data_IF_686761457476
#
_entry.id   IF_686761457476
#
_cell.length_a   1.000
_cell.length_b   1.000
_cell.length_c   1.000
_cell.angle_alpha   90.00
_cell.angle_beta   90.00
_cell.angle_gamma   90.00
#
_symmetry.space_group_name_H-M   'P 1'
#
loop_
_entity.id
_entity.type
_entity.pdbx_description
1 polymer ?
#
# COMPACT_ATOMS: atom_id res chain seq x y z
N UNK A 1 -6.40 34.77 7.73
CA UNK A 1 -5.22 33.98 7.47
C UNK A 1 -4.59 33.09 7.82
N UNK A 2 -4.53 32.83 9.28
CA UNK A 2 -4.20 31.76 10.03
C UNK A 2 -5.30 30.35 10.09
N UNK A 3 -6.57 30.97 9.82
CA UNK A 3 -7.75 30.14 10.32
C UNK A 3 -7.67 29.10 9.22
N UNK A 4 -7.71 29.70 8.10
CA UNK A 4 -7.83 28.58 6.69
C UNK A 4 -6.20 27.55 6.34
N UNK A 5 -5.38 28.36 7.37
CA UNK A 5 -4.15 27.02 7.65
C UNK A 5 -4.58 25.91 8.94
N UNK A 6 -5.11 26.40 9.96
CA UNK A 6 -5.55 25.27 10.74
C UNK A 6 -6.70 24.78 10.53
N UNK A 7 -7.64 24.87 9.99
CA UNK A 7 -9.07 24.14 9.08
C UNK A 7 -7.98 23.37 8.23
N UNK A 8 -6.91 23.26 7.49
CA UNK A 8 -5.92 22.38 6.47
C UNK A 8 -5.53 21.18 7.51
N UNK A 9 -5.05 21.80 8.54
CA UNK A 9 -4.15 20.75 8.95
C UNK A 9 -5.30 20.33 10.16
N UNK A 10 -6.06 20.86 10.55
CA UNK A 10 -7.41 19.55 11.30
C UNK A 10 -8.13 18.51 9.80
N UNK A 11 -7.94 19.03 8.31
CA UNK A 11 -8.23 18.02 7.39
C UNK A 11 -7.50 17.07 7.28
N UNK A 12 -6.26 17.68 7.20
CA UNK A 12 -4.93 16.63 7.34
C UNK A 12 -4.62 15.75 8.65
N UNK A 13 -5.20 15.79 9.69
CA UNK A 13 -5.62 15.45 10.27
C UNK A 13 -6.82 13.85 10.43
N UNK A 14 -7.15 13.52 9.44
CA UNK A 14 -7.70 12.42 9.11
C UNK A 14 -6.87 12.13 8.15
N UNK A 15 -6.12 12.23 7.71
CA UNK A 15 -5.25 11.35 6.54
C UNK A 15 -4.01 11.26 7.17
N UNK A 16 -3.63 11.01 8.54
CA UNK A 16 -2.29 10.23 9.13
C UNK A 16 -3.25 9.04 9.69
N UNK A 17 -3.07 7.82 9.54
CA UNK A 17 -3.66 6.50 9.82
C UNK A 17 -2.44 5.96 9.89
N UNK A 18 -2.30 6.60 11.50
CA UNK A 18 -1.57 5.33 12.75
C UNK A 18 -1.24 6.65 13.90
N UNK A 19 -2.13 6.28 14.14
CA UNK A 19 -2.59 6.62 15.65
C UNK A 19 -3.35 5.70 16.62
N UNK A 20 -2.41 4.79 16.76
CA UNK A 20 -2.50 3.39 17.46
C UNK A 20 -2.03 4.11 18.82
N UNK A 21 -2.75 4.64 19.34
CA UNK A 21 -2.91 4.34 21.07
C UNK A 21 -3.01 2.97 21.59
N UNK A 22 -2.52 1.93 21.59
CA UNK A 22 -2.40 1.11 22.24
C UNK A 22 -2.46 0.95 23.70
N UNK A 23 -4.12 1.12 23.93
CA UNK A 23 -4.34 1.46 25.27
C UNK A 23 -3.59 0.14 26.43
N UNK A 24 -2.71 0.27 26.91
CA UNK A 24 -2.32 -0.14 28.09
C UNK A 24 -1.52 -1.61 27.79
N UNK A 25 -1.05 -1.74 26.37
CA UNK A 25 0.25 -2.87 26.47
C UNK A 25 1.69 -2.26 27.08
N UNK A 26 2.20 -3.32 28.51
CA UNK A 26 3.11 -2.83 28.93
C UNK A 26 4.66 -3.23 28.09
N UNK A 27 5.44 -2.53 28.49
CA UNK A 27 6.25 -2.13 27.05
C UNK A 27 7.30 -3.57 26.91
N UNK A 28 6.99 -4.65 28.64
CA UNK A 28 7.28 -6.10 28.05
C UNK A 28 6.72 -6.99 27.21
N UNK A 29 5.33 -6.81 27.18
CA UNK A 29 4.47 -7.22 26.09
C UNK A 29 4.76 -6.45 24.63
N UNK A 30 5.03 -5.14 24.40
CA UNK A 30 5.47 -4.59 23.48
C UNK A 30 6.22 -5.37 22.62
N UNK A 31 7.56 -5.40 23.49
CA UNK A 31 9.19 -6.01 22.94
C UNK A 31 8.62 -7.51 22.51
N UNK A 32 7.37 -7.85 23.28
CA UNK A 32 7.03 -9.97 22.70
C UNK A 32 6.38 -9.66 21.86
N UNK A 33 5.67 -8.44 21.03
CA UNK A 33 4.90 -8.78 19.81
C UNK A 33 5.98 -8.93 18.67
N UNK A 34 5.92 -10.25 18.12
CA UNK A 34 6.52 -10.55 16.70
C UNK A 34 5.07 -9.69 16.09
N UNK A 35 5.11 -8.75 15.58
CA UNK A 35 4.42 -8.41 14.17
C UNK A 35 4.88 -9.15 13.32
N UNK A 36 3.60 -10.33 12.93
CA UNK A 36 3.79 -11.54 11.72
C UNK A 36 4.56 -10.64 10.49
N UNK A 37 5.32 -11.14 9.73
CA UNK A 37 5.72 -11.36 8.69
C UNK A 37 6.66 -9.78 8.12
N UNK A 38 6.53 -8.75 9.19
CA UNK A 38 7.98 -7.92 9.33
C UNK A 38 9.25 -8.03 9.56
N UNK A 39 9.63 -8.65 9.00
CA UNK A 39 11.28 -9.41 9.37
C UNK A 39 12.53 -7.89 10.34
N UNK A 40 12.42 -7.25 9.37
CA UNK A 40 12.57 -5.80 9.71
C UNK A 40 11.89 -4.60 10.02
N UNK A 41 10.28 -4.18 10.10
CA UNK A 41 10.04 -3.33 11.10
C UNK A 41 9.67 -3.38 13.13
N UNK A 42 9.56 -4.52 13.11
CA UNK A 42 10.17 -4.98 14.31
C UNK A 42 11.48 -4.65 15.04
N UNK A 43 12.53 -4.21 14.17
CA UNK A 43 13.68 -3.95 14.76
C UNK A 43 13.35 -2.74 14.96
N UNK A 44 13.17 -2.11 14.29
CA UNK A 44 13.09 -0.13 14.58
C UNK A 44 12.25 0.06 15.87
N UNK A 45 10.66 -0.40 15.92
CA UNK A 45 10.10 -0.12 16.88
C UNK A 45 10.56 -0.60 18.34
N UNK A 46 10.89 -1.65 18.26
CA UNK A 46 11.35 -2.57 19.71
C UNK A 46 12.98 -1.65 19.63
N UNK A 47 13.65 -0.51 18.77
CA UNK A 47 15.28 -0.17 19.03
C UNK A 47 14.71 1.14 19.53
N UNK A 48 13.70 1.65 19.11
CA UNK A 48 13.05 2.95 20.01
C UNK A 48 12.24 2.86 21.25
N UNK A 49 11.59 1.97 21.54
CA UNK A 49 11.28 1.75 22.37
C UNK A 49 12.32 1.34 23.58
N UNK A 50 13.13 0.94 23.07
CA UNK A 50 14.81 0.31 24.05
C UNK A 50 14.95 1.38 24.83
N UNK A 51 15.33 2.12 23.54
CA UNK A 51 16.17 4.03 24.04
C UNK A 51 15.74 4.71 24.88
N UNK A 52 14.29 5.01 23.82
CA UNK A 52 13.62 6.49 24.55
C UNK A 52 12.39 5.71 25.62
N UNK A 53 12.00 4.31 25.55
CA UNK A 53 11.46 4.11 26.87
C UNK A 53 9.73 4.53 26.49
N UNK A 54 9.27 4.92 25.16
CA UNK A 54 8.33 5.66 24.65
C UNK A 54 7.66 4.88 23.42
N UNK A 55 6.81 4.83 22.76
CA UNK A 55 5.78 4.49 22.00
C UNK A 55 6.60 5.96 20.70
N UNK A 56 7.15 5.49 19.73
CA UNK A 56 7.19 6.26 18.85
C UNK A 56 5.83 7.01 17.79
N UNK A 57 5.82 8.20 17.31
CA UNK A 57 4.95 8.60 16.52
C UNK A 57 5.65 8.10 15.34
N UNK A 58 5.41 7.94 14.07
CA UNK A 58 5.54 7.63 12.72
C UNK A 58 5.18 8.40 11.75
N UNK A 59 6.27 8.39 10.74
CA UNK A 59 5.88 9.60 9.81
C UNK A 59 7.00 8.96 8.18
N UNK A 60 6.22 8.46 7.34
CA UNK A 60 7.11 8.12 6.05
C UNK A 60 7.37 9.31 5.25
N UNK A 61 8.47 9.49 4.83
CA UNK A 61 8.95 10.94 4.39
C UNK A 61 9.35 10.17 2.62
N UNK A 62 7.91 10.60 2.10
CA UNK A 62 7.66 10.58 0.43
C UNK A 62 8.70 11.42 0.54
N UNK A 63 9.07 11.30 -1.32
CA UNK A 63 9.74 12.07 -2.26
C UNK A 63 8.86 12.64 -2.87
N UNK A 64 7.68 12.46 -2.93
CA UNK A 64 6.53 13.54 -3.26
C UNK A 64 5.71 13.10 -4.61
N UNK A 65 6.30 12.68 -5.42
CA UNK A 65 5.90 11.84 -6.56
C UNK A 65 6.24 10.56 -6.80
N UNK A 66 5.77 9.65 -7.98
CA UNK A 66 6.15 8.39 -7.63
C UNK A 66 7.46 7.93 -8.90
N UNK A 67 7.93 9.33 -9.27
CA UNK A 67 9.09 9.45 -10.27
C UNK A 67 10.32 9.55 -9.07
N UNK A 68 10.05 10.76 -7.95
CA UNK A 68 11.52 11.04 -7.04
C UNK A 68 11.88 9.71 -6.45
N UNK A 69 13.49 9.95 -6.26
CA UNK A 69 13.76 8.90 -5.45
C UNK A 69 14.52 10.03 -4.11
N UNK A 70 14.24 9.36 -2.98
CA UNK A 70 15.48 9.80 -2.17
C UNK A 70 17.12 9.67 -2.10
N UNK A 71 17.92 10.59 -2.79
CA UNK A 71 19.45 9.83 -2.30
C UNK A 71 20.12 9.70 -1.04
N UNK A 72 20.21 8.86 -1.20
CA UNK A 72 20.74 8.36 0.54
C UNK A 72 21.89 8.88 0.83
N UNK A 73 23.02 8.74 -0.05
CA UNK A 73 24.36 9.42 0.33
C UNK A 73 24.22 10.92 0.71
N UNK A 74 23.78 11.77 0.01
CA UNK A 74 23.25 13.04 0.25
C UNK A 74 22.94 13.17 1.34
N UNK A 75 21.37 12.66 1.63
CA UNK A 75 20.93 12.60 3.25
C UNK A 75 21.86 12.07 4.31
N UNK A 76 22.67 11.18 4.14
CA UNK A 76 23.63 10.91 5.34
C UNK A 76 24.77 11.72 5.62
N UNK A 77 24.97 12.24 4.34
CA UNK A 77 26.02 13.73 4.41
C UNK A 77 25.39 14.45 5.22
N UNK A 78 24.42 15.17 4.60
CA UNK A 78 23.22 16.31 5.69
C UNK A 78 23.42 16.33 6.92
N UNK A 79 22.96 14.70 7.41
CA UNK A 79 22.92 14.59 8.93
C UNK A 79 24.49 14.10 9.43
N UNK A 80 25.45 13.72 8.83
CA UNK A 80 26.89 14.01 9.66
C UNK A 80 26.92 15.43 9.86
N UNK A 81 26.49 16.03 8.98
CA UNK A 81 27.36 17.10 8.85
C UNK A 81 25.91 18.44 9.87
N UNK A 82 24.63 18.59 9.77
CA UNK A 82 24.14 19.72 10.57
C UNK A 82 23.44 18.42 12.12
N UNK A 83 23.39 17.95 11.86
CA UNK A 83 23.36 17.03 13.06
C UNK A 83 24.56 15.73 14.21
N UNK A 84 24.95 16.26 13.03
CA UNK A 84 26.82 15.87 13.93
C UNK A 84 26.08 14.08 13.98
N UNK A 85 25.67 13.39 13.31
CA UNK A 85 25.63 12.38 13.10
C UNK A 85 26.76 11.14 13.18
N UNK A 86 27.20 10.14 14.04
CA UNK A 86 27.74 9.01 13.79
C UNK A 86 27.69 7.86 12.59
N UNK A 87 27.68 7.53 11.49
CA UNK A 87 27.58 6.40 10.96
C UNK A 87 28.05 5.22 11.14
N UNK A 88 29.22 5.20 11.79
CA UNK A 88 29.52 4.00 12.81
C UNK A 88 28.78 3.56 13.71
N UNK A 89 27.63 4.28 14.15
CA UNK A 89 26.63 4.47 15.45
C UNK A 89 25.07 3.17 14.40
N UNK A 90 25.30 3.64 13.53
CA UNK A 90 24.33 2.96 12.74
C UNK A 90 24.33 1.48 12.82
N UNK A 91 22.86 1.00 13.56
CA UNK A 91 22.78 -0.36 12.76
C UNK A 91 22.57 -0.72 10.84
N UNK A 92 23.26 -1.69 10.62
CA UNK A 92 23.27 -1.88 9.49
C UNK A 92 22.59 -3.28 9.11
N UNK A 93 21.34 -3.95 8.58
CA UNK A 93 21.25 -4.93 8.11
C UNK A 93 21.46 -5.21 6.11
N UNK A 94 21.90 -6.74 6.36
CA UNK A 94 22.19 -6.74 4.55
C UNK A 94 22.28 -8.19 4.45
N UNK A 95 21.89 -8.52 2.91
CA UNK A 95 21.96 -9.42 2.17
C UNK A 95 22.97 -9.78 1.57
N UNK A 96 23.44 -11.11 1.70
CA UNK A 96 24.37 -11.93 0.72
C UNK A 96 24.27 -12.07 -0.35
N UNK A 97 24.30 -12.01 -1.84
CA UNK A 97 23.91 -12.41 -2.72
C UNK A 97 25.23 -13.17 -3.04
N UNK A 98 25.04 -14.95 -3.10
CA UNK A 98 26.26 -15.99 -2.81
C UNK A 98 26.24 -16.06 -4.66
N UNK A 99 25.51 -15.82 -5.53
CA UNK A 99 25.46 -15.66 -7.03
C UNK A 99 26.51 -14.80 -7.45
N UNK A 100 26.16 -13.47 -7.00
CA UNK A 100 26.75 -12.12 -7.64
C UNK A 100 28.29 -12.08 -6.27
N UNK A 101 28.24 -12.77 -5.56
CA UNK A 101 29.22 -12.27 -4.27
C UNK A 101 29.48 -10.74 -3.80
N UNK A 102 28.38 -10.15 -3.83
CA UNK A 102 28.22 -8.53 -3.17
C UNK A 102 27.32 -9.12 -1.89
N UNK A 103 27.08 -8.08 -0.85
CA UNK A 103 26.59 -7.55 0.09
C UNK A 103 25.80 -6.24 -0.07
N UNK A 104 24.28 -6.38 -0.34
CA UNK A 104 23.43 -5.48 -0.76
C UNK A 104 22.56 -5.00 1.13
N UNK A 105 23.00 -3.43 1.03
CA UNK A 105 22.08 -3.04 2.09
C UNK A 105 20.56 -3.19 2.24
N UNK A 106 20.49 -3.98 2.92
CA UNK A 106 18.57 -4.20 2.90
C UNK A 106 17.52 -2.81 4.07
N UNK A 107 18.63 -2.51 5.17
CA UNK A 107 18.04 -1.34 6.10
C UNK A 107 19.20 -1.01 6.52
N UNK A 108 19.47 0.44 6.76
CA UNK A 108 20.20 1.49 7.50
C UNK A 108 18.60 2.10 8.76
N UNK A 109 19.58 1.87 9.94
CA UNK A 109 18.87 2.50 11.04
C UNK A 109 19.93 3.85 11.70
N UNK A 110 19.65 4.91 11.68
CA UNK A 110 20.43 6.08 12.29
C UNK A 110 19.23 6.70 14.00
N UNK A 111 19.99 6.86 14.23
CA UNK A 111 19.60 7.38 15.62
C UNK A 111 20.47 9.14 15.87
N UNK A 112 19.15 10.09 15.60
CA UNK A 112 19.85 11.10 15.83
C UNK A 112 19.75 12.03 17.01
N UNK A 113 19.63 10.98 18.29
CA UNK A 113 19.05 11.18 19.09
C UNK A 113 18.19 11.89 19.78
N UNK A 114 18.03 12.45 20.92
CA UNK A 114 16.48 13.22 21.28
C UNK A 114 15.20 13.09 21.05
N UNK A 115 15.08 11.54 20.82
CA UNK A 115 13.88 10.86 20.19
C UNK A 115 13.29 11.30 18.86
N UNK A 116 14.54 11.45 17.56
CA UNK A 116 14.36 10.70 16.85
C UNK A 116 15.43 10.17 16.11
N UNK A 117 14.62 8.56 15.45
CA UNK A 117 15.38 8.04 14.45
C UNK A 117 14.86 7.58 13.09
N UNK A 118 15.83 7.20 12.17
CA UNK A 118 15.49 7.00 10.51
C UNK A 118 15.68 5.42 10.53
N UNK A 119 15.29 5.11 9.56
CA UNK A 119 14.92 3.67 8.84
C UNK A 119 15.24 4.13 7.46
N UNK A 120 16.33 3.53 6.42
CA UNK A 120 16.35 3.48 4.95
C UNK A 120 15.99 1.87 4.58
N UNK A 121 15.01 1.98 3.98
CA UNK A 121 14.94 0.62 3.59
C UNK A 121 14.69 0.46 1.83
N UNK A 122 15.35 -0.51 1.99
CA UNK A 122 15.18 -1.23 -0.01
C UNK A 122 16.37 -0.02 -0.36
N UNK A 123 17.17 0.12 0.16
CA UNK A 123 18.29 0.96 -0.52
C UNK A 123 19.26 0.10 -1.49
N UNK A 124 19.17 0.41 -2.67
CA UNK A 124 19.91 0.76 -3.97
C UNK A 124 20.82 1.01 -4.46
N UNK A 125 21.74 0.52 -5.84
CA UNK A 125 22.71 1.59 -6.38
C UNK A 125 21.64 1.77 -7.47
N UNK A 126 21.66 2.60 -8.64
CA UNK A 126 21.16 3.29 -9.54
C UNK A 126 21.70 4.21 -10.51
N UNK A 127 22.45 4.02 -11.66
CA UNK A 127 23.58 4.81 -12.32
C UNK A 127 22.18 5.66 -13.91
N UNK A 128 21.02 4.97 -14.05
CA UNK A 128 20.50 5.55 -15.02
C UNK A 128 19.45 6.67 -14.01
N UNK A 129 19.53 7.49 -13.35
CA UNK A 129 18.53 8.14 -12.47
C UNK A 129 18.66 9.52 -13.36
N UNK A 130 17.98 10.24 -13.78
CA UNK A 130 18.00 12.23 -13.62
C UNK A 130 18.46 12.60 -12.88
N UNK A 131 19.25 13.58 -12.93
CA UNK A 131 19.61 14.20 -11.60
C UNK A 131 19.10 16.05 -11.68
N UNK A 132 17.72 16.47 -11.63
CA UNK A 132 17.90 17.72 -11.47
C UNK A 132 18.17 18.85 -10.26
N UNK A 133 18.65 18.04 -9.63
CA UNK A 133 19.15 18.88 -8.36
C UNK A 133 20.88 18.89 -8.33
N UNK A 134 21.30 18.65 -9.54
CA UNK A 134 22.78 18.86 -9.46
C UNK A 134 23.29 17.93 -8.15
N UNK A 135 23.15 16.66 -7.61
CA UNK A 135 23.72 15.84 -6.77
C UNK A 135 24.77 15.25 -6.61
N UNK A 136 25.82 14.56 -6.23
CA UNK A 136 27.34 14.19 -6.48
C UNK A 136 26.58 13.01 -6.57
N UNK A 137 27.08 12.12 -7.47
CA UNK A 137 27.09 11.04 -7.68
C UNK A 137 28.13 10.01 -6.50
N UNK A 138 27.62 8.78 -6.15
CA UNK A 138 27.97 7.74 -4.97
C UNK A 138 29.47 7.19 -5.91
N UNK A 139 29.52 6.91 -6.91
CA UNK A 139 30.98 5.86 -7.87
C UNK A 139 30.91 6.95 -8.67
N UNK A 140 32.01 6.17 -9.45
CA UNK A 140 32.81 6.86 -10.65
C UNK A 140 32.12 6.44 -11.85
N UNK A 141 30.76 5.77 -11.56
CA UNK A 141 30.05 5.60 -13.02
C UNK A 141 28.42 6.06 -13.15
N UNK A 142 28.16 7.62 -12.39
CA UNK A 142 27.58 8.10 -11.91
C UNK A 142 26.13 7.47 -11.27
N UNK A 143 26.76 5.94 -10.40
CA UNK A 143 25.45 5.77 -9.62
C UNK A 143 25.14 6.39 -8.47
N UNK A 144 23.88 6.13 -8.24
CA UNK A 144 23.23 7.03 -7.19
C UNK A 144 22.38 5.71 -6.50
N UNK A 145 23.03 5.91 -4.92
CA UNK A 145 22.16 4.89 -3.67
C UNK A 145 20.86 5.61 -3.59
N UNK A 146 19.66 5.12 -4.13
CA UNK A 146 18.23 5.36 -3.86
C UNK A 146 17.50 4.59 -2.81
N UNK A 147 16.67 5.53 -2.35
CA UNK A 147 15.50 4.47 -1.49
C UNK A 147 14.01 5.15 -1.91
N UNK A 148 13.08 4.81 -1.72
CA UNK A 148 12.03 5.51 -2.30
C UNK A 148 10.90 6.42 -1.03
N UNK A 149 11.40 5.14 -0.10
CA UNK A 149 10.81 6.06 1.43
C UNK A 149 12.23 6.21 2.67
N UNK A 150 11.78 6.96 3.73
CA UNK A 150 12.83 6.45 4.51
C UNK A 150 11.86 6.97 5.56
N UNK A 151 11.52 6.08 6.73
CA UNK A 151 10.37 5.97 7.80
C UNK A 151 11.42 6.45 8.99
N UNK A 152 10.39 7.55 9.69
CA UNK A 152 10.79 8.74 10.72
C UNK A 152 10.48 7.88 11.68
N UNK A 153 10.93 7.92 13.14
CA UNK A 153 10.10 7.48 13.97
C UNK A 153 10.37 8.70 14.92
N UNK A 154 9.71 9.51 16.21
CA UNK A 154 9.80 10.63 16.57
C UNK A 154 9.15 10.61 18.12
N UNK A 155 9.54 11.20 19.08
CA UNK A 155 8.99 11.58 20.08
C UNK A 155 7.68 12.81 19.81
N UNK A 156 6.29 13.12 20.39
CA UNK A 156 5.81 14.41 19.90
C UNK A 156 6.41 15.29 19.43
N UNK A 157 6.70 15.64 20.38
CA UNK A 157 7.68 16.67 20.93
C UNK A 157 8.84 17.51 19.57
N UNK A 158 9.17 16.36 18.94
CA UNK A 158 9.95 16.74 18.04
C UNK A 158 9.22 16.81 16.20
N UNK A 159 8.11 16.64 16.30
CA UNK A 159 7.11 17.08 14.85
C UNK A 159 7.83 18.33 14.43
N UNK A 160 8.14 19.50 15.12
CA UNK A 160 8.46 20.96 14.08
C UNK A 160 9.78 20.38 13.61
N UNK A 161 11.00 19.82 14.28
CA UNK A 161 12.53 18.95 14.15
C UNK A 161 12.13 18.08 12.68
N UNK A 162 11.31 17.21 12.95
CA UNK A 162 10.86 16.49 11.87
C UNK A 162 10.73 17.17 10.71
N UNK A 163 9.27 17.54 10.89
CA UNK A 163 8.96 18.55 9.35
C UNK A 163 9.96 19.34 8.98
N UNK A 164 10.71 20.19 9.36
CA UNK A 164 12.25 20.98 8.61
C UNK A 164 12.73 19.71 8.19
N UNK A 165 12.90 18.48 8.61
CA UNK A 165 14.12 17.40 8.32
C UNK A 165 13.59 17.07 7.02
N UNK A 166 12.02 16.69 7.01
CA UNK A 166 11.08 16.13 5.83
C UNK A 166 11.59 17.87 3.91
N UNK A 167 11.57 18.20 4.78
CA UNK A 167 11.65 19.54 3.66
C UNK A 167 13.25 19.94 3.52
N UNK A 168 14.48 19.41 3.73
CA UNK A 168 15.48 18.82 3.68
C UNK A 168 15.77 18.21 2.56
N UNK A 169 15.20 17.07 2.93
CA UNK A 169 15.24 15.94 2.57
C UNK A 169 14.32 15.69 1.18
N UNK A 170 13.22 16.73 0.58
CA UNK A 170 12.77 16.90 -0.63
C UNK A 170 13.77 17.44 -1.80
N UNK A 171 14.85 18.18 -1.33
CA UNK A 171 15.83 18.83 -2.14
C UNK A 171 17.33 17.69 -2.51
N UNK A 172 17.15 16.65 -2.06
CA UNK A 172 18.10 15.35 -1.81
C UNK A 172 17.35 14.40 -2.61
N UNK A 173 16.41 14.67 -3.58
CA UNK A 173 15.92 13.57 -4.36
C UNK A 173 16.88 13.92 -5.64
N UNK A 174 16.56 12.37 -6.73
CA UNK A 174 16.82 12.16 -7.85
C UNK A 174 15.69 11.89 -8.50
N UNK A 175 15.43 11.88 -10.08
CA UNK A 175 14.42 11.28 -10.45
C UNK A 175 14.45 9.90 -11.02
N UNK A 176 13.73 9.16 -11.21
CA UNK A 176 14.08 7.55 -12.18
C UNK A 176 13.65 8.08 -13.29
N UNK A 177 14.75 7.42 -14.49
CA UNK A 177 14.38 7.71 -15.69
C UNK A 177 12.95 7.51 -16.36
N UNK A 178 12.60 5.94 -15.90
CA UNK A 178 11.15 5.53 -16.41
C UNK A 178 10.55 5.92 -14.91
N UNK A 179 9.20 6.01 -15.28
CA UNK A 179 8.32 5.88 -13.81
C UNK A 179 8.61 4.09 -13.66
N UNK A 180 9.13 4.22 -12.37
CA UNK A 180 8.65 2.59 -11.99
C UNK A 180 7.62 2.65 -11.10
N UNK A 181 6.53 2.80 -11.90
CA UNK A 181 4.89 2.59 -11.64
C UNK A 181 4.51 1.33 -11.02
N UNK A 182 5.42 1.23 -9.63
CA UNK A 182 4.97 0.18 -9.03
C UNK A 182 4.05 0.46 -7.83
N UNK A 183 3.18 -0.15 -8.11
CA UNK A 183 2.09 0.36 -7.38
C UNK A 183 1.69 -0.84 -5.72
N UNK A 184 2.01 -0.24 -4.90
CA UNK A 184 2.01 -1.18 -3.72
C UNK A 184 0.62 -1.67 -3.50
N UNK A 185 0.13 -2.73 -3.71
CA UNK A 185 -0.84 -4.16 -3.61
C UNK A 185 -0.98 -4.53 -2.08
N UNK A 186 -1.66 -4.26 -1.39
CA UNK A 186 -1.53 -4.88 -0.04
C UNK A 186 -2.43 -6.39 -0.31
N UNK A 187 -1.76 -7.44 0.14
CA UNK A 187 -2.42 -8.97 -0.24
C UNK A 187 -2.74 -8.93 1.48
N UNK A 188 -3.70 -9.90 1.89
CA UNK A 188 -4.23 -10.28 2.98
C UNK A 188 -3.76 -11.68 3.10
N UNK A 189 -2.96 -11.34 4.33
CA UNK A 189 -2.53 -13.08 4.76
C UNK A 189 -3.35 -13.80 6.00
N UNK A 190 -2.87 -14.30 6.81
CA UNK A 190 -3.17 -15.35 7.93
C UNK A 190 -2.28 -16.08 8.59
N UNK A 191 -2.31 -15.57 9.90
CA UNK A 191 -1.14 -16.40 10.92
C UNK A 191 -2.55 -16.52 11.71
N UNK A 192 -1.61 -17.38 12.89
CA UNK A 192 -2.44 -17.56 14.66
C UNK A 192 -2.48 -16.37 15.22
N UNK A 193 -2.27 -15.51 14.94
CA UNK A 193 -2.60 -13.86 15.59
C UNK A 193 -3.69 -13.11 15.26
N UNK A 194 -4.17 -13.68 13.49
CA UNK A 194 -5.28 -13.02 12.87
C UNK A 194 -4.80 -12.61 11.46
N UNK A 195 -5.74 -11.73 10.76
CA UNK A 195 -5.41 -11.70 9.83
C UNK A 195 -4.52 -10.02 9.48
N UNK A 196 -3.66 -10.23 8.75
CA UNK A 196 -2.00 -8.57 8.56
C UNK A 196 -2.71 -8.57 6.84
N UNK A 197 -2.31 -7.24 6.70
CA UNK A 197 -1.82 -6.70 5.22
C UNK A 197 -0.16 -7.31 4.67
N UNK A 198 -0.07 -7.66 3.28
CA UNK A 198 1.13 -7.77 3.37
C UNK A 198 1.59 -7.19 2.19
N UNK A 199 2.56 -5.99 1.75
CA UNK A 199 2.79 -5.23 0.58
C UNK A 199 3.17 -6.25 -0.54
N UNK A 200 2.73 -6.15 -1.64
CA UNK A 200 3.35 -6.40 -3.12
C UNK A 200 3.28 -5.94 -3.92
N UNK A 201 4.44 -5.51 -4.56
CA UNK A 201 4.97 -4.72 -5.57
C UNK A 201 4.41 -5.11 -6.83
N UNK A 202 4.08 -4.65 -7.39
CA UNK A 202 3.16 -5.01 -9.18
C UNK A 202 3.82 -3.56 -9.87
N UNK A 203 3.99 -3.80 -11.03
CA UNK A 203 4.59 -3.13 -12.34
C UNK A 203 3.23 -3.01 -12.95
N UNK A 204 3.37 -1.72 -13.88
CA UNK A 204 2.44 -0.96 -14.50
C UNK A 204 2.41 -1.62 -15.44
N UNK A 205 1.29 -2.68 -16.71
CA UNK A 205 1.38 -2.96 -18.11
C UNK A 205 1.61 -1.80 -18.49
N UNK A 206 2.02 -2.33 -19.51
CA UNK A 206 1.87 -0.99 -20.57
C UNK A 206 0.92 -1.34 -21.77
N UNK A 207 -0.03 -0.57 -21.67
CA UNK A 207 -1.05 -0.53 -22.35
C UNK A 207 -1.26 1.56 -22.83
N UNK A 208 -0.88 1.72 -24.54
CA UNK A 208 -1.11 2.66 -24.89
C UNK A 208 -2.20 2.74 -25.43
N UNK A 209 -3.07 1.97 -25.56
CA UNK A 209 -4.40 2.47 -26.50
C UNK A 209 -5.59 1.08 -25.50
N UNK A 210 -6.46 1.28 -24.88
CA UNK A 210 -8.00 0.34 -24.16
C UNK A 210 -8.43 -0.18 -25.02
N UNK A 211 -9.11 0.85 -26.44
CA UNK A 211 -9.47 0.44 -27.50
C UNK A 211 -8.89 -0.27 -27.99
N UNK A 212 -7.48 -0.90 -28.55
CA UNK A 212 -7.12 -1.55 -29.35
C UNK A 212 -7.37 -3.01 -28.24
N UNK A 213 -7.03 -2.64 -26.95
CA UNK A 213 -6.85 -4.12 -26.38
C UNK A 213 -7.79 -4.79 -25.62
N UNK A 214 -8.76 -4.10 -25.16
CA UNK A 214 -10.33 -4.77 -25.01
C UNK A 214 -11.45 -4.39 -25.93
N UNK A 215 -11.59 -3.69 -26.68
CA UNK A 215 -12.71 -2.82 -27.97
C UNK A 215 -12.99 -1.93 -27.03
N UNK A 216 -13.86 -1.30 -28.52
CA UNK A 216 -14.22 0.57 -28.54
C UNK A 216 -15.67 1.14 -27.01
N UNK A 217 -16.30 -0.35 -27.07
CA UNK A 217 -17.47 -0.72 -26.20
C UNK A 217 -16.71 -0.72 -24.41
N UNK A 218 -15.35 -1.36 -24.28
CA UNK A 218 -14.69 -1.66 -22.96
C UNK A 218 -14.30 0.09 -22.89
N UNK A 219 -13.98 0.89 -23.47
CA UNK A 219 -13.37 2.13 -23.20
C UNK A 219 -14.75 2.86 -22.08
N UNK A 220 -15.85 3.17 -22.39
CA UNK A 220 -17.02 3.55 -21.79
C UNK A 220 -17.23 3.32 -20.47
N UNK A 221 -16.79 1.79 -20.22
CA UNK A 221 -17.39 0.86 -19.23
C UNK A 221 -15.58 0.88 -17.83
N UNK A 222 -14.66 0.99 -19.00
CA UNK A 222 -13.58 1.75 -17.83
C UNK A 222 -13.52 3.13 -17.34
N UNK A 223 -13.79 4.35 -17.91
CA UNK A 223 -14.23 5.28 -17.80
C UNK A 223 -15.40 4.94 -16.24
N UNK A 224 -16.57 4.60 -16.31
CA UNK A 224 -17.41 4.34 -15.20
C UNK A 224 -17.00 3.61 -14.11
N UNK A 225 -15.97 2.65 -14.53
CA UNK A 225 -15.21 1.98 -13.02
C UNK A 225 -14.24 3.09 -12.37
N UNK A 226 -13.29 3.74 -13.21
CA UNK A 226 -12.34 4.44 -12.78
C UNK A 226 -12.95 5.73 -12.15
N UNK A 227 -14.17 6.22 -12.88
CA UNK A 227 -14.67 7.51 -12.08
C UNK A 227 -15.32 6.66 -10.73
N UNK A 228 -16.03 5.42 -10.74
CA UNK A 228 -16.50 5.25 -9.27
C UNK A 228 -15.76 4.70 -8.72
N UNK A 229 -14.31 3.98 -8.67
CA UNK A 229 -13.74 3.80 -7.76
C UNK A 229 -12.64 4.35 -7.14
N UNK A 230 -12.55 6.03 -8.12
CA UNK A 230 -11.63 7.06 -7.39
C UNK A 230 -12.69 8.19 -6.67
N UNK A 231 -13.97 7.21 -6.64
CA UNK A 231 -14.96 9.21 -5.67
C UNK A 231 -14.96 7.91 -4.55
N UNK A 232 -14.83 8.86 -3.25
CA UNK A 232 -14.54 8.86 -1.97
C UNK A 232 -15.76 8.43 -1.48
N UNK A 233 -15.87 7.91 -0.23
CA UNK A 233 -17.11 7.38 0.05
C UNK A 233 -18.59 6.67 -0.58
N UNK A 234 -18.00 6.17 -2.17
CA UNK A 234 -18.18 5.24 -2.87
C UNK A 234 -18.59 3.43 -2.45
N UNK A 235 -19.16 2.59 -3.11
CA UNK A 235 -19.32 1.17 -2.53
C UNK A 235 -19.82 0.52 -3.65
N UNK A 236 -20.04 -0.58 -4.03
CA UNK A 236 -20.39 -1.39 -5.21
C UNK A 236 -19.48 -2.21 -5.18
N UNK A 237 -20.07 -3.26 -6.13
CA UNK A 237 -18.85 -4.05 -7.44
C UNK A 237 -18.86 -4.21 -8.77
N UNK A 238 -17.73 -4.05 -8.89
CA UNK A 238 -17.35 -4.13 -10.35
C UNK A 238 -17.06 -5.97 -10.59
N UNK A 239 -17.66 -6.32 -11.61
CA UNK A 239 -17.76 -7.79 -12.10
C UNK A 239 -17.19 -7.92 -13.75
N UNK A 240 -15.82 -8.41 -13.84
CA UNK A 240 -14.83 -8.38 -15.06
C UNK A 240 -14.49 -9.85 -15.32
N UNK A 241 -15.80 -10.63 -16.91
CA UNK A 241 -15.66 -12.14 -16.71
C UNK A 241 -15.40 -12.46 -17.98
N UNK A 242 -15.03 -13.51 -18.56
CA UNK A 242 -15.06 -13.92 -19.99
C UNK A 242 -13.72 -15.21 -20.34
N UNK A 243 -13.51 -15.61 -20.99
CA UNK A 243 -12.58 -16.58 -21.39
C UNK A 243 -11.33 -16.49 -20.43
N UNK A 244 -10.59 -17.69 -20.20
CA UNK A 244 -9.36 -17.64 -19.84
C UNK A 244 -8.62 -17.10 -21.42
N UNK A 245 -7.51 -16.59 -20.65
CA UNK A 245 -6.56 -15.89 -21.33
C UNK A 245 -6.98 -14.25 -21.92
N UNK A 246 -8.65 -13.99 -21.86
CA UNK A 246 -9.01 -12.56 -22.62
C UNK A 246 -8.69 -11.59 -21.66
N UNK A 247 -7.29 -11.60 -20.99
CA UNK A 247 -6.60 -10.37 -20.47
C UNK A 247 -7.32 -9.72 -19.39
N UNK A 248 -8.06 -10.58 -18.53
CA UNK A 248 -8.57 -9.86 -17.03
C UNK A 248 -7.73 -9.30 -16.03
N UNK A 249 -6.84 -10.31 -15.90
CA UNK A 249 -5.76 -10.36 -14.82
C UNK A 249 -4.56 -8.93 -15.49
N UNK A 250 -4.36 -9.11 -16.43
CA UNK A 250 -3.64 -7.61 -17.38
C UNK A 250 -4.36 -6.56 -17.05
N UNK A 251 -5.29 -6.22 -17.19
CA UNK A 251 -6.51 -5.20 -16.89
C UNK A 251 -6.36 -4.95 -15.81
N UNK A 252 -6.56 -6.03 -14.65
CA UNK A 252 -6.30 -5.40 -13.39
C UNK A 252 -5.27 -4.93 -12.98
N UNK A 253 -3.96 -5.39 -13.66
CA UNK A 253 -2.69 -4.94 -13.72
C UNK A 253 -2.77 -3.08 -13.63
N UNK A 254 -3.53 -3.10 -14.79
CA UNK A 254 -3.79 -1.65 -15.09
C UNK A 254 -4.11 -0.59 -14.35
N UNK A 255 -5.62 -1.50 -13.79
CA UNK A 255 -6.57 -0.88 -13.45
C UNK A 255 -5.99 -0.23 -11.82
N UNK A 256 -5.09 -1.30 -10.98
CA UNK A 256 -4.77 -1.03 -9.76
C UNK A 256 -3.61 0.64 -10.23
N UNK A 257 -3.45 0.46 -11.54
CA UNK A 257 -2.51 2.13 -11.32
C UNK A 257 -3.05 3.50 -11.95
N UNK A 258 -4.11 3.47 -12.09
CA UNK A 258 -5.04 4.17 -12.45
C UNK A 258 -6.32 4.91 -11.15
N UNK A 259 -5.75 3.87 -10.16
CA UNK A 259 -6.55 4.06 -8.54
C UNK A 259 -5.77 5.55 -7.65
N UNK A 260 -6.35 6.15 -7.20
CA UNK A 260 -5.67 7.28 -6.37
C UNK A 260 -6.60 7.23 -5.27
N UNK A 261 -5.87 7.53 -4.01
CA UNK A 261 -6.22 7.63 -2.44
C UNK A 261 -7.31 7.20 -2.23
N UNK A 262 -6.93 5.96 -2.49
CA UNK A 262 -7.73 4.85 -1.68
C UNK A 262 -6.47 3.40 -1.48
N UNK A 263 -6.66 2.62 -0.81
CA UNK A 263 -6.42 1.55 -0.19
C UNK A 263 -6.66 0.35 -1.25
N UNK A 264 -5.73 -0.53 -2.24
CA UNK A 264 -5.93 -1.44 -2.82
C UNK A 264 -5.48 -2.70 -2.22
N UNK A 265 -6.78 -3.57 -1.23
CA UNK A 265 -6.38 -5.00 -0.73
C UNK A 265 -6.68 -5.81 -2.02
N UNK A 266 -5.83 -6.95 -2.12
CA UNK A 266 -5.76 -7.87 -2.89
C UNK A 266 -6.14 -9.30 -1.81
N UNK A 267 -7.39 -9.82 -2.00
CA UNK A 267 -8.27 -11.21 -0.75
C UNK A 267 -7.24 -12.15 -2.09
N UNK A 268 -7.07 -12.88 -1.13
CA UNK A 268 -6.82 -14.39 -1.93
C UNK A 268 -8.34 -14.86 -2.20
N UNK A 269 -8.68 -15.71 -3.09
CA UNK A 269 -10.08 -16.36 -3.47
C UNK A 269 -10.42 -17.21 -2.35
N UNK A 270 -9.79 -18.31 -1.49
CA UNK A 270 -9.99 -18.92 -0.71
C UNK A 270 -10.13 -18.18 0.42
N UNK A 271 -9.67 -17.13 0.73
CA UNK A 271 -9.83 -15.77 2.23
C UNK A 271 -11.31 -15.34 1.88
N UNK A 272 -11.52 -14.65 0.76
CA UNK A 272 -12.56 -14.27 0.27
C UNK A 272 -14.00 -14.71 0.75
N UNK A 273 -13.98 -16.17 1.02
CA UNK A 273 -15.21 -16.85 1.63
C UNK A 273 -15.25 -16.74 3.01
N UNK A 274 -14.71 -16.14 3.56
CA UNK A 274 -14.32 -15.86 5.16
C UNK A 274 -14.82 -14.13 4.99
N UNK A 275 -14.77 -13.47 4.28
CA UNK A 275 -14.98 -12.14 4.04
C UNK A 275 -15.98 -10.93 4.86
N UNK A 276 -16.84 -11.68 5.39
CA UNK A 276 -17.65 -10.99 6.07
C UNK A 276 -18.14 -12.16 8.09
N UNK A 277 -16.88 -13.10 8.44
CA UNK A 277 -16.95 -14.44 9.32
C UNK A 277 -16.61 -12.88 10.46
N UNK A 278 -17.03 -13.24 11.66
CA UNK A 278 -16.97 -12.10 12.77
C UNK A 278 -15.43 -12.05 12.75
N UNK A 279 -14.62 -13.08 12.24
CA UNK A 279 -12.88 -13.17 12.47
C UNK A 279 -12.37 -12.32 12.05
N UNK A 280 -12.72 -11.81 10.33
CA UNK A 280 -12.37 -11.10 9.43
C UNK A 280 -13.11 -9.56 9.13
N UNK A 281 -13.93 -9.84 9.76
CA UNK A 281 -14.71 -8.43 9.92
C UNK A 281 -14.50 -7.23 10.78
N UNK A 282 -13.17 -7.02 11.83
CA UNK A 282 -12.62 -6.37 12.69
C UNK A 282 -11.44 -5.86 12.04
N UNK A 283 -11.23 -6.98 11.06
CA UNK A 283 -10.00 -6.80 10.29
C UNK A 283 -10.52 -5.70 9.42
N UNK A 284 -11.27 -6.02 8.60
CA UNK A 284 -11.64 -5.01 6.83
C UNK A 284 -12.06 -3.78 7.91
N UNK A 285 -12.40 -3.35 8.67
CA UNK A 285 -12.97 -2.26 9.66
C UNK A 285 -11.82 -1.11 9.49
N UNK A 286 -10.71 -1.85 9.69
CA UNK A 286 -9.28 -0.81 9.81
C UNK A 286 -8.94 0.03 8.14
N UNK A 287 -9.85 -0.63 7.76
CA UNK A 287 -9.80 -0.44 6.25
C UNK A 287 -11.31 0.25 5.39
N UNK A 288 -11.20 1.74 6.01
CA UNK A 288 -12.80 2.22 5.40
C UNK A 288 -12.31 2.68 3.67
N UNK A 289 -13.25 2.86 2.94
CA UNK A 289 -13.22 3.75 1.69
C UNK A 289 -12.05 2.58 0.99
N UNK A 290 -11.88 1.41 1.46
CA UNK A 290 -10.75 0.66 0.75
C UNK A 290 -11.51 -0.26 -0.84
N UNK A 291 -10.38 -0.79 -1.56
CA UNK A 291 -11.23 -1.68 -2.59
C UNK A 291 -10.52 -2.99 -2.46
N UNK A 292 -11.49 -3.84 -2.38
CA UNK A 292 -10.97 -5.45 -3.03
C UNK A 292 -10.87 -6.13 -4.16
N UNK A 293 -9.86 -6.61 -4.20
CA UNK A 293 -9.48 -7.30 -5.32
C UNK A 293 -9.48 -8.64 -5.25
N UNK A 294 -10.06 -9.54 -6.27
CA UNK A 294 -10.63 -11.13 -5.83
C UNK A 294 -10.67 -11.33 -7.35
N UNK A 295 -9.55 -11.82 -7.60
CA UNK A 295 -9.01 -12.31 -8.73
C UNK A 295 -9.55 -13.61 -8.81
N UNK A 296 -10.14 -14.40 -10.10
CA UNK A 296 -10.39 -15.99 -10.05
C UNK A 296 -11.54 -16.24 -9.18
N UNK A 297 -12.69 -15.73 -9.05
CA UNK A 297 -13.45 -15.72 -7.54
C UNK A 297 -14.51 -16.54 -7.95
N UNK A 298 -14.36 -17.32 -9.03
CA UNK A 298 -15.49 -18.73 -9.68
C UNK A 298 -16.22 -19.67 -8.45
N UNK A 299 -15.20 -19.74 -7.38
CA UNK A 299 -15.31 -20.70 -6.69
C UNK A 299 -16.42 -19.92 -5.23
N UNK A 300 -16.34 -18.73 -5.50
CA UNK A 300 -17.22 -17.49 -4.70
C UNK A 300 -18.05 -17.52 -5.43
N UNK A 301 -18.51 -17.45 -6.49
CA UNK A 301 -19.57 -16.83 -7.51
C UNK A 301 -20.44 -17.83 -7.67
N UNK A 302 -19.82 -19.71 -8.12
CA UNK A 302 -20.25 -20.02 -8.60
C UNK A 302 -21.35 -20.68 -7.14
N UNK A 303 -22.55 -21.26 -7.54
CA UNK A 303 -23.60 -22.10 -6.74
C UNK A 303 -23.23 -23.51 -6.99
N UNK A 304 -22.82 -23.79 -5.86
CA UNK A 304 -22.68 -25.30 -5.50
C UNK A 304 -23.82 -25.90 -5.66
N UNK A 305 -24.11 -26.11 -7.22
CA UNK A 305 -25.49 -27.41 -7.33
C UNK A 305 -25.94 -27.93 -6.33
N UNK A 306 -26.91 -28.06 -5.73
CA UNK A 306 -27.74 -28.61 -4.88
C UNK A 306 -28.91 -28.07 -3.66
N UNK A 307 -28.55 -26.80 -3.80
CA UNK A 307 -29.43 -26.23 -2.74
C UNK A 307 -29.94 -24.58 -3.05
N UNK A 308 -31.31 -24.73 -3.05
CA UNK A 308 -31.45 -23.17 -3.71
C UNK A 308 -31.65 -21.61 -3.03
N UNK A 309 -30.38 -21.96 -2.25
CA UNK A 309 -29.93 -20.98 -1.23
C UNK A 309 -28.40 -20.23 -1.90
N UNK A 310 -28.27 -19.03 -2.22
CA UNK A 310 -27.15 -18.35 -2.10
C UNK A 310 -25.87 -18.88 -1.88
N UNK A 311 -24.52 -18.82 -2.09
CA UNK A 311 -23.58 -19.20 -1.87
C UNK A 311 -23.30 -18.01 -0.52
N UNK A 312 -23.05 -18.63 0.65
CA UNK A 312 -22.56 -17.65 1.75
C UNK A 312 -21.89 -16.84 1.91
N UNK A 313 -20.57 -17.51 0.62
CA UNK A 313 -20.05 -16.39 0.44
C UNK A 313 -20.37 -15.05 -0.93
N UNK A 314 -21.31 -15.15 -1.74
CA UNK A 314 -21.86 -13.93 -2.11
C UNK A 314 -23.05 -13.53 -1.16
N UNK A 315 -23.36 -13.98 -0.26
CA UNK A 315 -23.94 -13.13 0.91
C UNK A 315 -23.32 -12.43 1.70
N UNK A 316 -22.41 -13.03 2.01
CA UNK A 316 -20.98 -12.23 2.50
C UNK A 316 -20.61 -10.92 1.75
N UNK A 317 -20.28 -11.11 0.18
CA UNK A 317 -20.43 -9.93 -0.69
C UNK A 317 -21.32 -9.07 -1.09
N UNK A 318 -22.40 -9.23 -1.12
CA UNK A 318 -23.57 -8.63 -0.70
C UNK A 318 -23.56 -7.82 0.57
N UNK A 319 -23.29 -8.40 1.98
CA UNK A 319 -23.73 -7.16 3.16
C UNK A 319 -22.23 -6.28 2.98
N UNK A 320 -21.23 -6.74 2.56
CA UNK A 320 -20.04 -5.55 2.21
C UNK A 320 -20.52 -4.24 0.66
N UNK A 321 -20.87 -4.72 -0.12
CA UNK A 321 -21.51 -3.88 -1.12
C UNK A 321 -22.76 -2.98 -0.47
N UNK A 322 -23.42 -3.83 0.26
CA UNK A 322 -24.72 -3.39 0.41
C UNK A 322 -25.81 -2.82 1.81
N UNK A 323 -25.94 -2.44 2.26
CA UNK A 323 -26.70 -2.43 3.96
C UNK A 323 -26.29 -1.49 4.41
N UNK A 324 -25.91 -1.85 5.93
CA UNK A 324 -25.33 -1.01 7.22
C UNK A 324 -23.93 -1.16 7.10
N UNK A 325 -23.15 -2.46 6.85
CA UNK A 325 -21.99 -2.96 6.86
C UNK A 325 -21.37 -2.02 5.61
N UNK A 326 -22.01 -1.88 4.62
CA UNK A 326 -21.54 -1.21 3.00
C UNK A 326 -21.81 0.57 3.65
N UNK A 327 -22.27 1.07 3.93
CA UNK A 327 -22.79 2.41 4.07
C UNK A 327 -21.48 2.83 5.48
N UNK A 328 -21.19 1.47 6.41
CA UNK A 328 -20.32 1.91 7.17
C UNK A 328 -18.79 1.78 6.85
N UNK A 329 -18.64 1.07 6.12
CA UNK A 329 -17.33 1.33 5.36
C UNK A 329 -16.84 1.35 3.87
N UNK A 330 -17.63 2.02 3.48
CA UNK A 330 -17.73 2.16 1.87
C UNK A 330 -16.87 1.51 1.08
N UNK A 331 -17.08 0.08 1.14
CA UNK A 331 -16.31 -0.81 0.33
C UNK A 331 -16.44 -1.05 -1.20
N UNK A 332 -15.65 -0.76 -1.88
CA UNK A 332 -16.05 -1.17 -3.30
C UNK A 332 -14.92 -2.83 -3.33
N UNK A 333 -15.57 -3.29 -4.61
CA UNK A 333 -15.10 -4.65 -4.65
C UNK A 333 -14.77 -4.68 -6.46
N UNK A 334 -14.08 -5.54 -6.62
CA UNK A 334 -13.53 -5.79 -7.93
C UNK A 334 -13.30 -7.10 -8.21
N UNK A 335 -14.03 -8.02 -8.53
CA UNK A 335 -13.50 -9.49 -8.92
C UNK A 335 -13.44 -10.25 -10.28
N UNK A 336 -12.78 -10.89 -10.82
CA UNK A 336 -12.90 -11.42 -11.84
C UNK A 336 -13.27 -12.71 -11.93
N UNK A 337 -13.29 -13.65 -12.93
CA UNK A 337 -14.10 -14.66 -13.13
C UNK A 337 -13.83 -15.35 -14.75
N UNK A 338 -13.64 -16.08 -14.77
CA UNK A 338 -13.51 -17.54 -16.16
C UNK A 338 -15.27 -17.87 -16.60
N UNK A 339 -15.73 -17.67 -15.78
CA UNK A 339 -17.77 -18.75 -16.30
C UNK A 339 -18.58 -17.74 -17.13
N UNK A 340 -19.89 -17.95 -17.27
CA UNK A 340 -21.02 -17.07 -17.53
C UNK A 340 -21.72 -16.61 -16.21
N UNK A 341 -22.05 -15.29 -16.42
CA UNK A 341 -22.95 -14.50 -15.63
C UNK A 341 -24.27 -15.53 -15.55
N UNK A 342 -24.35 -16.61 -16.12
CA UNK A 342 -25.83 -17.43 -16.22
C UNK A 342 -25.38 -18.15 -14.76
N UNK A 343 -24.35 -18.24 -14.27
CA UNK A 343 -23.77 -19.20 -13.17
C UNK A 343 -23.71 -18.19 -11.78
N UNK A 344 -23.87 -16.99 -12.05
CA UNK A 344 -23.92 -16.12 -10.85
C UNK A 344 -25.07 -15.55 -10.20
N UNK A 345 -25.49 -15.49 -8.83
CA UNK A 345 -26.37 -15.05 -7.95
C UNK A 345 -26.83 -13.85 -8.91
N UNK A 346 -28.25 -13.75 -8.95
CA UNK A 346 -29.31 -12.68 -9.35
C UNK A 346 -29.21 -11.56 -8.54
N UNK A 347 -28.80 -11.51 -7.21
CA UNK A 347 -29.01 -10.68 -6.18
C UNK A 347 -27.62 -9.99 -6.29
N UNK A 348 -26.95 -9.92 -6.85
CA UNK A 348 -25.06 -9.11 -7.17
C UNK A 348 -25.36 -8.50 -8.75
N UNK A 349 -26.71 -8.68 -9.24
CA UNK A 349 -26.84 -8.04 -10.52
C UNK A 349 -27.44 -6.99 -10.79
N UNK A 350 -28.43 -6.55 -9.28
CA UNK A 350 -29.33 -5.40 -8.74
C UNK A 350 -28.28 -4.14 -8.93
N UNK A 351 -28.66 -2.75 -9.90
CA UNK A 351 -28.48 -1.72 -10.29
C UNK A 351 -28.08 -0.79 -9.20
N UNK A 352 -28.31 -0.78 -7.63
CA UNK A 352 -28.08 -0.44 -6.73
C UNK A 352 -26.67 -0.81 -6.27
N UNK A 353 -26.34 -2.40 -6.33
CA UNK A 353 -25.06 -2.57 -5.98
C UNK A 353 -23.76 -2.72 -7.09
N UNK A 354 -24.02 -2.07 -8.08
CA UNK A 354 -23.10 -3.03 -9.05
C UNK A 354 -22.70 -1.90 -10.02
N UNK A 355 -21.22 -1.65 -9.49
CA UNK A 355 -20.53 -0.27 -10.79
C UNK A 355 -20.69 -0.61 -11.79
N UNK A 356 -19.96 -1.64 -12.42
CA UNK A 356 -20.02 -2.26 -13.85
C UNK A 356 -20.07 -4.00 -13.89
N UNK A 357 -20.63 -4.47 -14.83
CA UNK A 357 -20.18 -5.81 -15.36
C UNK A 357 -19.98 -5.41 -16.97
N UNK A 358 -18.93 -6.45 -17.28
CA UNK A 358 -17.81 -6.54 -18.84
C UNK A 358 -17.70 -7.76 -18.59
N UNK A 359 -17.74 -8.78 -20.19
CA UNK A 359 -17.57 -9.52 -20.29
C UNK A 359 -16.67 -9.35 -21.60
N UNK A 360 -15.02 -9.74 -21.31
CA UNK A 360 -13.98 -9.63 -22.06
C UNK A 360 -14.12 -11.21 -23.09
N UNK A 361 -14.05 -10.38 -24.37
CA UNK A 361 -14.07 -11.56 -25.55
C UNK A 361 -12.68 -12.07 -26.24
#
# INVERSE_FOLDING_TARGET
>A
MSDKIETKLNELKINSMYVGALPNISMEALLQFNIPGDRYAVSSIRLFLGKYHALPCLLTCMSGTDRKLLHVTTILEYLCNEFKHDLNTDLITGNYNSQTNQMDISARFCDLKNGIMLEFQDIYLNPGVLNPNQLKADKSDDGFSIAQTITIYYLPHQMPSVSELCKSFYKMTVLSPEPSITFTLHMVCRNQGGYYLSCITIKKPLITDLALYYGNDFVSVHEKIIKSLNTLENKGIVLLHGIPGSGKTHYIRYLIHEIQGKTLIYVPPDMAKEISSPDFLPFLMQYPDSILIIEDAENIIKDRNESSFPSQAVANLLNLSDGLLGDAMHQQIVATFNCDLTTIDPALLRKGRLIANYEFN
#
